data_IF_998060843924
#
_entry.id   IF_998060843924
#
_cell.length_a   1.000
_cell.length_b   1.000
_cell.length_c   1.000
_cell.angle_alpha   90.00
_cell.angle_beta   90.00
_cell.angle_gamma   90.00
#
_symmetry.space_group_name_H-M   'P 1'
#
loop_
_entity.id
_entity.type
_entity.pdbx_description
1 polymer ?
#
# COMPACT_ATOMS: atom_id res chain seq x y z
N UNK A 1 -19.02 0.01 63.17
CA UNK A 1 -19.27 1.26 63.16
C UNK A 1 -20.09 1.69 62.13
N UNK A 2 -20.96 1.99 62.15
CA UNK A 2 -22.17 3.29 61.80
C UNK A 2 -21.47 4.16 60.59
N UNK A 3 -22.40 4.13 59.39
CA UNK A 3 -23.96 4.52 58.98
C UNK A 3 -23.47 6.17 59.22
N UNK A 4 -23.49 6.78 58.04
CA UNK A 4 -24.21 7.81 57.45
C UNK A 4 -25.06 7.84 56.18
N UNK A 5 -25.91 7.16 56.17
CA UNK A 5 -27.29 7.28 55.35
C UNK A 5 -27.85 9.14 55.09
N UNK A 6 -27.70 9.64 53.88
CA UNK A 6 -28.94 9.70 53.82
C UNK A 6 -29.61 11.87 53.49
N UNK A 7 -30.38 12.10 53.07
CA UNK A 7 -31.58 11.81 52.13
C UNK A 7 -31.82 13.20 51.16
N UNK A 8 -32.20 12.99 49.92
CA UNK A 8 -33.61 13.45 49.43
C UNK A 8 -34.17 14.55 49.40
N UNK A 9 -33.97 14.97 48.09
CA UNK A 9 -35.59 16.37 47.80
C UNK A 9 -36.08 16.27 46.44
N UNK A 10 -36.65 15.21 45.75
CA UNK A 10 -37.94 15.34 44.78
C UNK A 10 -39.03 16.26 45.72
N UNK A 11 -39.76 17.07 44.57
CA UNK A 11 -39.82 17.15 42.92
C UNK A 11 -40.76 18.46 42.79
N UNK A 12 -41.13 18.48 41.34
CA UNK A 12 -42.04 19.68 41.20
C UNK A 12 -42.40 18.80 39.18
N UNK A 13 -43.74 18.82 39.22
CA UNK A 13 -44.35 18.52 38.14
C UNK A 13 -44.44 19.90 37.41
N UNK A 14 -44.66 19.58 36.24
CA UNK A 14 -45.20 20.26 34.80
C UNK A 14 -45.53 18.88 33.79
N UNK A 15 -47.28 18.75 34.73
CA UNK A 15 -48.12 18.84 33.23
C UNK A 15 -47.80 18.03 31.87
N UNK A 16 -48.77 16.97 32.05
CA UNK A 16 -49.33 15.87 30.93
C UNK A 16 -49.89 17.17 29.88
N UNK A 17 -49.62 16.83 28.62
CA UNK A 17 -51.48 17.25 27.91
C UNK A 17 -50.64 15.75 26.32
N UNK A 18 -51.46 15.20 26.56
CA UNK A 18 -52.03 14.52 24.69
C UNK A 18 -51.24 14.84 23.97
N UNK A 19 -51.04 13.11 23.75
CA UNK A 19 -51.09 12.33 22.26
C UNK A 19 -51.58 12.99 21.42
N UNK A 20 -50.96 13.65 20.11
CA UNK A 20 -51.75 13.05 18.73
C UNK A 20 -50.78 12.67 17.79
N UNK A 21 -51.18 11.82 17.29
CA UNK A 21 -50.69 11.20 15.87
C UNK A 21 -51.01 11.82 14.98
N UNK A 22 -49.63 12.03 14.36
CA UNK A 22 -49.56 11.76 12.54
C UNK A 22 -47.92 11.68 11.88
N UNK A 23 -48.10 10.67 11.53
CA UNK A 23 -46.98 9.80 10.86
C UNK A 23 -46.78 10.93 9.66
N UNK A 24 -45.38 11.53 10.03
CA UNK A 24 -44.76 11.80 8.69
C UNK A 24 -43.34 11.63 8.58
N UNK A 25 -43.15 10.70 7.54
CA UNK A 25 -41.46 11.35 6.80
C UNK A 25 -40.62 10.95 7.80
N UNK A 26 -40.21 9.57 7.36
CA UNK A 26 -39.20 8.97 7.29
C UNK A 26 -37.43 9.54 6.46
N UNK A 27 -37.26 10.26 7.04
CA UNK A 27 -35.77 11.55 6.60
C UNK A 27 -34.98 10.49 7.28
N UNK A 28 -34.64 9.37 6.54
CA UNK A 28 -32.88 8.73 6.44
C UNK A 28 -32.09 9.91 6.50
N UNK A 29 -31.32 9.74 7.06
CA UNK A 29 -29.87 10.75 6.33
C UNK A 29 -29.80 10.57 5.18
N UNK A 30 -29.66 11.51 3.91
CA UNK A 30 -29.89 11.50 2.80
C UNK A 30 -28.40 10.25 2.53
N UNK A 31 -28.02 9.17 2.11
CA UNK A 31 -27.18 8.71 1.80
C UNK A 31 -25.89 8.93 1.26
N UNK A 32 -24.97 9.49 1.52
CA UNK A 32 -24.08 10.16 0.82
C UNK A 32 -24.27 9.31 -0.10
N UNK A 33 -23.90 9.73 -1.67
CA UNK A 33 -24.08 8.99 -2.43
C UNK A 33 -22.76 8.20 -2.40
N UNK A 34 -22.88 6.39 -2.57
CA UNK A 34 -22.03 5.84 -2.40
C UNK A 34 -21.08 6.57 -3.41
N UNK A 35 -19.70 6.68 -2.88
CA UNK A 35 -18.71 6.93 -3.73
C UNK A 35 -18.32 6.10 -4.51
N UNK A 36 -18.70 6.24 -5.49
CA UNK A 36 -18.42 5.40 -6.62
C UNK A 36 -17.14 5.40 -6.72
N UNK A 37 -16.22 4.26 -6.23
CA UNK A 37 -14.58 4.41 -6.68
C UNK A 37 -14.77 4.73 -7.56
N UNK A 38 -13.99 6.08 -7.96
CA UNK A 38 -13.08 6.59 -8.92
C UNK A 38 -12.42 5.48 -9.27
N UNK A 39 -12.49 5.14 -10.92
CA UNK A 39 -11.85 4.14 -11.33
C UNK A 39 -10.60 4.34 -10.89
N UNK A 40 -9.62 4.01 -10.43
CA UNK A 40 -8.35 4.34 -9.83
C UNK A 40 -7.34 3.84 -11.19
N UNK A 41 -7.30 5.33 -11.88
CA UNK A 41 -7.04 5.43 -13.22
C UNK A 41 -5.96 4.45 -13.56
N UNK A 42 -6.47 2.94 -13.80
CA UNK A 42 -5.72 2.09 -14.59
C UNK A 42 -4.60 2.03 -14.30
N UNK A 43 -3.94 2.21 -13.02
CA UNK A 43 -2.34 1.60 -12.40
C UNK A 43 -2.43 0.54 -12.53
N UNK A 44 -1.46 0.09 -13.25
CA UNK A 44 -0.77 -1.08 -13.69
C UNK A 44 -1.21 -2.48 -12.85
N UNK A 45 -2.55 -2.82 -13.01
CA UNK A 45 -2.38 -3.78 -11.97
C UNK A 45 -1.42 -4.99 -11.28
N UNK A 46 -0.38 -5.04 -12.51
CA UNK A 46 0.78 -5.43 -12.40
C UNK A 46 1.97 -4.56 -12.09
N UNK A 47 2.69 -4.96 -11.36
CA UNK A 47 4.30 -4.41 -11.14
C UNK A 47 5.36 -5.26 -11.76
N UNK A 48 6.43 -5.21 -11.90
CA UNK A 48 7.98 -5.93 -11.93
C UNK A 48 8.77 -6.04 -10.26
N UNK A 49 8.44 -7.12 -10.19
CA UNK A 49 9.60 -7.30 -8.43
C UNK A 49 11.12 -7.20 -9.36
N UNK A 50 11.83 -6.95 -9.28
CA UNK A 50 13.27 -7.44 -9.78
C UNK A 50 14.06 -8.05 -8.09
N UNK A 51 15.09 -8.99 -7.92
CA UNK A 51 15.34 -9.60 -7.07
C UNK A 51 17.43 -9.45 -7.54
N UNK A 52 17.84 -8.78 -6.76
CA UNK A 52 19.24 -8.89 -6.73
C UNK A 52 20.55 -8.92 -5.89
N UNK A 53 21.54 -8.44 -6.04
CA UNK A 53 22.53 -7.46 -5.06
C UNK A 53 23.06 -6.97 -5.74
N UNK A 54 23.68 -6.25 -5.05
CA UNK A 54 24.91 -5.12 -5.09
C UNK A 54 26.52 -5.87 -4.84
N UNK A 55 27.35 -5.83 -5.31
CA UNK A 55 28.70 -6.21 -5.64
C UNK A 55 29.96 -5.73 -4.84
N UNK A 56 30.85 -6.00 -4.62
CA UNK A 56 31.40 -5.35 -3.55
C UNK A 56 31.97 -4.00 -4.51
N UNK A 57 32.20 -4.19 -5.76
CA UNK A 57 32.62 -3.87 -6.48
C UNK A 57 31.49 -2.00 -7.12
N UNK A 58 30.33 -2.16 -6.13
CA UNK A 58 29.30 -0.97 -6.74
C UNK A 58 28.31 -1.28 -7.70
N UNK A 59 28.43 -2.55 -8.48
CA UNK A 59 27.51 -2.89 -9.28
C UNK A 59 26.01 -3.97 -8.83
N UNK A 60 25.05 -3.00 -9.59
CA UNK A 60 23.93 -4.17 -9.22
C UNK A 60 23.36 -5.17 -10.10
N UNK A 61 23.55 -6.12 -9.68
CA UNK A 61 23.07 -7.67 -10.55
C UNK A 61 22.14 -8.18 -9.74
N UNK A 62 20.87 -7.75 -11.23
CA UNK A 62 19.58 -8.49 -11.42
C UNK A 62 19.83 -10.00 -11.45
N UNK A 63 19.03 -10.82 -10.21
CA UNK A 63 19.23 -12.55 -10.19
C UNK A 63 17.81 -12.98 -10.84
N UNK A 64 16.71 -12.43 -10.36
CA UNK A 64 15.24 -12.77 -10.74
C UNK A 64 14.45 -11.94 -11.06
N UNK A 65 13.01 -12.36 -11.35
CA UNK A 65 12.14 -10.59 -11.87
C UNK A 65 10.83 -11.88 -11.92
N UNK A 66 9.82 -11.46 -11.28
CA UNK A 66 8.38 -11.71 -11.10
C UNK A 66 7.81 -10.67 -11.20
N UNK A 67 6.53 -10.86 -12.43
CA UNK A 67 5.24 -9.93 -11.98
C UNK A 67 4.45 -10.24 -10.93
N UNK A 68 4.16 -9.29 -10.18
CA UNK A 68 3.32 -9.34 -8.82
C UNK A 68 2.02 -8.20 -8.87
N UNK A 69 0.96 -8.65 -8.57
CA UNK A 69 -0.19 -7.34 -8.37
C UNK A 69 0.31 -6.50 -7.45
N UNK A 70 -0.19 -5.06 -8.01
CA UNK A 70 0.52 -3.89 -7.22
C UNK A 70 -0.13 -4.03 -5.48
N UNK A 71 0.37 -4.07 -4.70
CA UNK A 71 0.16 -3.77 -3.34
C UNK A 71 0.43 -5.25 -2.62
N UNK A 72 0.48 -6.63 -3.70
CA UNK A 72 0.59 -7.86 -3.09
C UNK A 72 2.22 -8.06 -2.08
N UNK A 73 1.89 -7.46 -1.19
CA UNK A 73 3.20 -7.80 -0.17
C UNK A 73 3.30 -8.84 0.18
N UNK A 74 1.79 -9.82 0.56
CA UNK A 74 2.52 -11.67 0.71
C UNK A 74 3.12 -12.23 -0.15
N UNK A 75 2.43 -12.04 -2.33
CA UNK A 75 3.47 -12.43 -2.95
C UNK A 75 5.23 -11.96 -2.91
N UNK A 76 5.49 -10.39 -2.62
CA UNK A 76 6.69 -10.12 -2.74
C UNK A 76 7.34 -10.70 -1.28
N UNK A 77 6.60 -10.96 0.03
CA UNK A 77 7.02 -11.52 1.13
C UNK A 77 7.75 -12.94 0.89
N UNK A 78 7.00 -13.68 0.28
CA UNK A 78 7.36 -15.38 -0.15
C UNK A 78 8.84 -15.42 -1.34
N UNK A 79 8.41 -13.86 -2.07
CA UNK A 79 9.93 -14.35 -3.01
C UNK A 79 10.86 -13.83 -2.60
N UNK A 80 10.91 -12.89 -1.44
CA UNK A 80 12.09 -12.15 -0.77
C UNK A 80 12.97 -13.27 0.27
N UNK A 81 12.07 -14.49 0.78
CA UNK A 81 12.56 -15.23 1.64
C UNK A 81 13.29 -16.21 1.24
N UNK A 82 13.47 -15.87 0.26
CA UNK A 82 14.88 -16.89 -1.01
C UNK A 82 16.02 -16.56 -0.83
N UNK A 83 15.98 -15.04 -0.78
CA UNK A 83 16.80 -14.43 -0.30
C UNK A 83 17.96 -14.08 0.68
N UNK A 84 19.62 -15.00 0.33
CA UNK A 84 20.40 -15.17 1.60
C UNK A 84 21.18 -14.86 1.23
N UNK A 85 21.79 -13.74 0.30
CA UNK A 85 22.78 -12.75 0.18
C UNK A 85 22.86 -11.50 0.96
N UNK A 86 23.95 -10.95 1.52
CA UNK A 86 23.84 -10.17 2.45
C UNK A 86 23.69 -8.60 2.01
N UNK A 87 24.49 -8.73 0.66
CA UNK A 87 24.12 -7.67 -0.06
C UNK A 87 22.96 -7.69 -1.34
N UNK A 88 21.98 -8.86 -0.70
CA UNK A 88 20.36 -8.87 -1.30
C UNK A 88 19.91 -7.47 -1.40
N UNK A 89 19.52 -7.19 -2.66
CA UNK A 89 18.70 -6.00 -2.98
C UNK A 89 16.82 -6.85 -3.57
N UNK A 90 16.16 -5.79 -3.47
CA UNK A 90 14.99 -6.40 -4.26
C UNK A 90 14.14 -4.93 -4.26
N UNK A 91 13.98 -4.73 -5.25
CA UNK A 91 12.52 -3.43 -5.44
C UNK A 91 11.51 -4.36 -6.53
N UNK A 92 10.08 -3.02 -6.36
CA UNK A 92 9.09 -3.70 -7.26
C UNK A 92 8.99 -1.77 -7.82
N UNK A 93 8.91 -2.24 -9.37
CA UNK A 93 7.96 -1.00 -9.62
C UNK A 93 7.23 -1.13 -10.94
N UNK A 94 6.50 -0.07 -10.52
CA UNK A 94 5.23 0.07 -10.90
C UNK A 94 5.08 0.06 -12.66
N UNK A 95 5.46 -0.82 -12.97
CA UNK A 95 5.37 -1.46 -14.57
C UNK A 95 5.23 -2.70 -14.64
N UNK A 96 5.46 -3.07 -15.84
CA UNK A 96 4.48 -4.46 -16.59
C UNK A 96 5.43 -5.14 -17.32
N UNK A 97 6.68 -4.80 -17.18
CA UNK A 97 7.72 -5.69 -17.95
C UNK A 97 9.30 -5.27 -17.52
N UNK A 98 10.08 -6.52 -17.71
CA UNK A 98 11.48 -6.37 -16.71
C UNK A 98 12.02 -5.80 -17.46
N UNK A 99 11.82 -5.38 -18.78
CA UNK A 99 13.10 -4.36 -19.53
C UNK A 99 12.61 -3.09 -18.82
N UNK A 100 11.17 -2.36 -18.69
CA UNK A 100 11.57 -0.92 -18.13
C UNK A 100 11.32 -0.86 -16.43
N UNK A 101 11.38 -2.54 -15.92
CA UNK A 101 11.69 -2.13 -14.62
C UNK A 101 13.50 -2.14 -14.31
N UNK A 102 14.19 -2.80 -15.21
CA UNK A 102 15.58 -2.47 -15.12
C UNK A 102 15.95 -1.04 -15.77
N UNK A 103 15.46 -0.70 -16.36
CA UNK A 103 15.47 0.63 -17.07
C UNK A 103 15.83 1.52 -15.70
N UNK A 104 14.46 1.48 -15.14
CA UNK A 104 13.85 2.56 -13.72
C UNK A 104 15.01 2.02 -12.70
N UNK A 105 15.54 0.87 -12.37
CA UNK A 105 16.27 0.10 -11.52
C UNK A 105 18.23 1.01 -11.81
N UNK A 106 18.24 1.10 -12.88
CA UNK A 106 19.32 1.96 -13.21
C UNK A 106 19.48 3.46 -13.45
N UNK A 107 18.41 4.19 -13.58
CA UNK A 107 17.48 5.30 -13.37
C UNK A 107 18.03 5.84 -11.61
N UNK A 108 17.39 4.97 -10.83
CA UNK A 108 17.28 5.17 -9.50
C UNK A 108 18.31 4.67 -8.90
N UNK A 109 18.70 3.74 -9.20
CA UNK A 109 20.37 2.95 -8.23
C UNK A 109 21.66 3.25 -8.56
N UNK A 110 21.70 3.62 -9.94
CA UNK A 110 22.85 3.53 -10.73
C UNK A 110 23.36 4.46 -11.32
N UNK A 111 22.81 5.68 -12.34
CA UNK A 111 23.06 5.97 -13.12
C UNK A 111 23.79 7.46 -12.37
N UNK A 112 23.65 7.84 -11.40
CA UNK A 112 24.36 8.89 -10.96
C UNK A 112 25.69 8.51 -10.13
N UNK A 113 26.14 7.52 -10.36
CA UNK A 113 27.39 7.05 -9.51
C UNK A 113 28.36 6.47 -10.96
N UNK A 114 29.64 6.77 -11.48
CA UNK A 114 30.36 6.53 -12.51
C UNK A 114 30.88 5.34 -12.61
N UNK A 115 31.16 4.92 -11.63
CA UNK A 115 31.47 3.51 -11.06
C UNK A 115 30.87 2.32 -11.07
N UNK A 116 29.58 2.67 -11.19
CA UNK A 116 28.36 1.52 -11.01
C UNK A 116 27.81 1.02 -12.29
N UNK A 117 27.21 0.20 -12.69
CA UNK A 117 26.79 -0.39 -13.52
C UNK A 117 25.79 -1.51 -12.92
N UNK A 118 24.81 -1.35 -14.00
CA UNK A 118 23.28 -2.20 -13.91
C UNK A 118 23.59 -3.38 -14.24
N UNK A 119 23.94 -5.03 -13.85
CA UNK A 119 24.38 -6.14 -14.49
C UNK A 119 22.70 -7.05 -14.59
N UNK A 120 21.93 -7.34 -15.93
CA UNK A 120 20.95 -8.48 -16.10
C UNK A 120 21.23 -9.66 -16.18
N UNK A 121 21.49 -10.53 -15.50
CA UNK A 121 21.57 -11.82 -15.32
C UNK A 121 20.57 -12.80 -16.20
N UNK A 122 19.09 -11.93 -15.86
CA UNK A 122 17.83 -12.62 -16.46
C UNK A 122 17.15 -12.47 -17.42
N UNK A 123 17.49 -11.47 -18.16
CA UNK A 123 17.22 -11.37 -19.75
C UNK A 123 18.21 -10.64 -21.00
N UNK A 124 19.50 -10.38 -19.82
CA UNK A 124 20.88 -9.61 -20.66
C UNK A 124 20.20 -8.14 -21.25
N UNK A 125 19.19 -7.64 -19.85
CA UNK A 125 18.77 -6.48 -21.01
C UNK A 125 19.63 -4.85 -20.30
N UNK A 126 20.54 -4.42 -21.30
CA UNK A 126 21.24 -3.24 -21.22
C UNK A 126 20.81 -2.06 -21.01
N UNK A 127 20.82 -1.50 -20.16
CA UNK A 127 19.95 0.18 -19.87
C UNK A 127 20.04 0.84 -20.60
N UNK A 128 19.38 2.36 -20.94
CA UNK A 128 19.79 3.44 -21.82
C UNK A 128 20.76 4.23 -20.69
N UNK A 129 21.70 4.50 -21.34
CA UNK A 129 22.42 5.44 -20.22
C UNK A 129 22.57 7.06 -20.70
N UNK A 130 21.62 7.22 -21.64
CA UNK A 130 21.20 8.38 -22.17
C UNK A 130 20.52 9.86 -21.67
#
# INVERSE_FOLDING_TARGET
MTAAQEPRRTPERGERLALTHHPDAYSAPAARPRAVPEPKGLHHLMSTLLLGHWTHSGNLVITSSHQVADGDQKAIDALVKGQTSKMAWVCAFDVDSHRNAVQRAYEEYVRDDDDADLIDEVQGVEPATG
#
